data_IF_723938423932
#
_entry.id   IF_723938423932
#
_cell.length_a   1.000
_cell.length_b   1.000
_cell.length_c   1.000
_cell.angle_alpha   90.00
_cell.angle_beta   90.00
_cell.angle_gamma   90.00
#
_symmetry.space_group_name_H-M   'P 1'
#
loop_
_entity.id
_entity.type
_entity.pdbx_description
1 polymer ?
#
# COMPACT_ATOMS: atom_id res chain seq x y z
N UNK A 1 14.79 7.07 5.45
CA UNK A 1 13.72 7.60 4.85
C UNK A 1 12.93 6.36 4.11
N UNK A 2 11.67 5.95 4.08
CA UNK A 2 11.34 4.47 3.51
C UNK A 2 11.09 4.44 2.12
N UNK A 3 11.36 3.52 1.14
CA UNK A 3 11.09 4.01 -0.15
C UNK A 3 9.93 3.67 -0.17
N UNK A 4 8.77 3.03 0.46
CA UNK A 4 7.45 2.49 0.19
C UNK A 4 6.55 4.42 0.45
N UNK A 5 7.19 5.08 1.00
CA UNK A 5 6.44 6.79 1.18
C UNK A 5 6.25 6.75 -0.31
N UNK A 6 7.51 6.95 -1.00
CA UNK A 6 7.08 7.42 -2.46
C UNK A 6 6.46 6.45 -3.09
N UNK A 7 6.65 5.48 -2.85
CA UNK A 7 5.88 4.05 -3.96
C UNK A 7 3.72 4.40 -3.29
N UNK A 8 3.58 4.41 -2.39
CA UNK A 8 2.07 4.82 -1.71
C UNK A 8 1.54 6.13 -2.24
N UNK A 9 2.97 7.19 -2.60
CA UNK A 9 1.91 8.42 -3.10
C UNK A 9 1.83 8.44 -4.40
N UNK A 10 2.87 7.57 -5.40
CA UNK A 10 2.55 7.48 -6.58
C UNK A 10 1.57 6.68 -6.83
N UNK A 11 1.14 5.60 -6.04
CA UNK A 11 -0.23 4.79 -5.97
C UNK A 11 -1.81 5.45 -5.76
N UNK A 12 -1.26 6.18 -4.91
CA UNK A 12 -2.35 7.66 -4.28
C UNK A 12 -2.89 8.65 -5.32
N UNK A 13 -1.57 9.00 -5.64
CA UNK A 13 -1.36 9.70 -7.35
C UNK A 13 -1.87 9.01 -8.46
N UNK A 14 -2.19 8.15 -8.74
CA UNK A 14 -2.72 7.42 -9.95
C UNK A 14 -1.26 6.83 -10.86
N UNK A 15 -0.52 7.21 -10.47
CA UNK A 15 0.88 6.84 -11.38
C UNK A 15 0.99 5.28 -11.78
N UNK A 16 0.59 4.73 -10.37
CA UNK A 16 0.84 3.30 -10.71
C UNK A 16 -0.91 3.13 -9.80
N UNK A 17 -0.77 1.58 -9.98
CA UNK A 17 -2.16 0.73 -10.13
C UNK A 17 -2.44 -0.02 -8.89
N UNK A 18 -0.87 -0.41 -8.73
CA UNK A 18 -0.93 -1.03 -8.01
C UNK A 18 0.84 -1.48 -7.09
N UNK A 19 0.85 -1.50 -5.59
CA UNK A 19 2.23 -2.13 -5.27
C UNK A 19 1.90 -3.81 -4.64
N UNK A 20 2.75 -4.23 -5.34
CA UNK A 20 3.41 -5.69 -4.74
C UNK A 20 4.08 -5.76 -3.69
N UNK A 21 4.00 -6.04 -2.24
CA UNK A 21 4.83 -6.08 -1.06
C UNK A 21 4.90 -7.70 -0.92
N UNK A 22 6.12 -7.86 -0.44
CA UNK A 22 6.75 -9.09 -0.38
C UNK A 22 6.35 -9.57 0.89
N UNK A 23 6.39 -10.68 1.45
CA UNK A 23 6.53 -11.03 2.74
C UNK A 23 7.07 -10.42 3.86
N UNK A 24 8.33 -10.29 3.80
CA UNK A 24 9.36 -9.66 4.35
C UNK A 24 9.45 -8.16 4.65
N UNK A 25 8.69 -7.70 3.58
CA UNK A 25 9.17 -6.09 2.99
C UNK A 25 7.44 -5.40 3.56
N UNK A 26 6.45 -6.26 4.06
CA UNK A 26 5.42 -6.44 4.76
C UNK A 26 5.77 -5.09 5.93
N UNK A 27 6.41 -5.52 6.89
CA UNK A 27 6.70 -4.74 8.19
C UNK A 27 7.11 -3.30 7.50
N UNK A 28 7.89 -3.37 6.73
CA UNK A 28 8.42 -1.60 6.48
C UNK A 28 7.74 -1.19 5.42
N UNK A 29 6.59 -1.78 4.40
CA UNK A 29 5.22 -1.13 4.08
C UNK A 29 4.34 -0.74 5.21
N UNK A 30 3.94 -1.49 6.45
CA UNK A 30 3.23 -1.12 7.26
C UNK A 30 4.05 0.31 7.97
N UNK A 31 5.02 0.66 7.60
CA UNK A 31 5.81 1.85 8.49
C UNK A 31 5.33 3.19 8.11
N UNK A 32 5.49 2.79 6.52
CA UNK A 32 4.89 3.82 5.75
C UNK A 32 3.94 4.19 5.41
N UNK A 33 2.54 3.21 5.12
CA UNK A 33 1.81 2.85 5.66
C UNK A 33 0.46 4.24 6.97
N UNK A 34 1.16 3.54 7.85
CA UNK A 34 0.98 4.33 9.10
C UNK A 34 0.92 5.54 9.43
N UNK A 35 1.67 6.09 8.61
CA UNK A 35 2.01 7.55 8.58
C UNK A 35 1.27 8.25 7.48
N UNK A 36 0.36 7.87 6.70
CA UNK A 36 -1.01 8.20 5.96
C UNK A 36 -2.16 8.22 6.70
N UNK A 37 -2.51 9.19 6.61
CA UNK A 37 -3.53 10.03 6.54
C UNK A 37 -5.08 9.26 6.44
N UNK A 38 -4.75 9.38 5.74
CA UNK A 38 -5.71 8.60 4.32
C UNK A 38 -5.31 6.62 3.99
N UNK A 39 -4.64 6.41 4.60
CA UNK A 39 -4.69 4.95 4.89
C UNK A 39 -5.51 4.30 4.40
N UNK A 40 -6.92 4.24 4.95
CA UNK A 40 -8.06 3.45 4.78
C UNK A 40 -8.68 3.51 3.26
N UNK A 41 -8.12 4.07 2.43
CA UNK A 41 -8.35 3.84 0.31
C UNK A 41 -6.62 3.13 0.27
N UNK A 42 -5.89 2.72 1.26
CA UNK A 42 -4.96 1.92 0.67
C UNK A 42 -5.36 0.38 0.86
N UNK A 43 -5.70 -0.18 -0.10
CA UNK A 43 -6.81 -1.46 0.41
C UNK A 43 -5.87 -2.87 0.18
N UNK A 44 -5.34 -3.81 1.12
CA UNK A 44 -4.33 -4.60 0.61
C UNK A 44 -4.97 -5.95 0.40
N UNK A 45 -4.60 -6.72 -0.63
CA UNK A 45 -5.16 -8.17 -0.87
C UNK A 45 -3.81 -9.12 -0.40
N UNK A 46 -4.16 -9.81 0.72
CA UNK A 46 -2.90 -10.91 0.69
C UNK A 46 -3.10 -12.01 0.16
N UNK A 47 -2.05 -12.63 -0.89
CA UNK A 47 -2.23 -13.59 -1.44
C UNK A 47 -1.43 -14.79 -0.77
N UNK A 48 -1.69 -16.37 -1.41
CA UNK A 48 -1.19 -17.58 -1.20
C UNK A 48 0.50 -17.93 -0.28
N UNK A 49 1.11 -17.15 -1.26
CA UNK A 49 2.33 -16.82 -0.64
C UNK A 49 2.95 -15.89 0.45
N UNK A 50 1.66 -15.07 1.23
CA UNK A 50 2.22 -14.37 2.09
C UNK A 50 2.15 -13.22 1.47
N UNK A 51 2.54 -12.88 0.09
CA UNK A 51 2.54 -11.40 0.03
C UNK A 51 1.35 -10.56 -0.29
N UNK A 52 1.52 -9.71 -0.46
CA UNK A 52 0.70 -8.40 -0.35
C UNK A 52 0.19 -8.05 -1.36
N UNK A 53 -0.48 -7.73 -2.22
CA UNK A 53 -1.57 -6.27 -3.42
C UNK A 53 -2.11 -5.34 -2.80
N UNK A 54 -1.11 -4.57 -2.79
CA UNK A 54 -2.06 -2.97 -2.36
C UNK A 54 -2.69 -2.64 -3.72
N UNK A 55 -3.82 -2.07 -3.44
CA UNK A 55 -4.58 -0.72 -4.61
C UNK A 55 -5.33 0.69 -3.67
N UNK A 56 -4.88 1.30 -4.31
CA UNK A 56 -5.74 2.76 -4.12
C UNK A 56 -7.14 3.17 -4.53
N UNK A 57 -8.18 2.73 -3.35
CA UNK A 57 -9.48 3.05 -3.93
C UNK A 57 -9.89 4.05 -3.00
N UNK A 58 -10.16 4.84 -4.27
CA UNK A 58 -10.71 6.20 -3.02
C UNK A 58 -12.79 6.05 -2.91
N UNK A 59 -13.16 4.86 -3.48
CA UNK A 59 -14.42 4.74 -3.67
C UNK A 59 -14.50 4.07 -2.30
N UNK A 60 -14.50 3.52 -1.75
CA UNK A 60 -14.22 2.74 -0.62
C UNK A 60 -14.79 3.42 0.60
N UNK A 61 -16.61 3.69 1.03
CA UNK A 61 -16.80 3.51 1.69
C UNK A 61 -17.74 2.91 2.85
N UNK A 62 -16.45 3.43 3.43
CA UNK A 62 -16.82 1.93 4.85
C UNK A 62 -16.47 0.54 4.83
#
# INVERSE_FOLDING_TARGET
>A
MNPYEALIQDLIDGKIEKIDVNREDVMLFREAWLKLEDRKYVVGKALLNGNVTYHYDPTRLY
#
